data_IF_935924146465
#
_entry.id   IF_935924146465
#
_cell.length_a   1.000
_cell.length_b   1.000
_cell.length_c   1.000
_cell.angle_alpha   90.00
_cell.angle_beta   90.00
_cell.angle_gamma   90.00
#
_symmetry.space_group_name_H-M   'P 1'
#
loop_
_entity.id
_entity.type
_entity.pdbx_description
1 polymer ?
#
# COMPACT_ATOMS: atom_id res chain seq x y z
N UNK A 1 -5.76 17.48 28.20
CA UNK A 1 -4.75 16.07 28.13
C UNK A 1 -3.49 16.63 27.19
N UNK A 2 -2.47 16.90 27.75
CA UNK A 2 -1.05 17.20 27.01
C UNK A 2 -0.86 16.60 26.37
N UNK A 3 -0.49 16.81 24.90
CA UNK A 3 0.23 15.45 24.25
C UNK A 3 1.23 15.56 24.27
N UNK A 4 2.05 14.43 24.45
CA UNK A 4 3.27 14.15 25.05
C UNK A 4 3.84 13.87 23.15
N UNK A 5 4.66 14.99 23.18
CA UNK A 5 5.11 15.14 22.10
C UNK A 5 6.15 14.51 21.77
N UNK A 6 6.55 13.31 21.17
CA UNK A 6 7.40 11.89 21.39
C UNK A 6 8.70 13.09 20.82
N UNK A 7 9.96 12.59 21.41
CA UNK A 7 11.21 12.99 20.36
C UNK A 7 11.32 12.78 19.32
N UNK A 8 11.56 13.51 18.51
CA UNK A 8 11.68 13.47 16.83
C UNK A 8 12.58 12.00 16.39
N UNK A 9 13.40 11.47 16.77
CA UNK A 9 13.93 10.59 16.84
C UNK A 9 12.94 9.14 17.14
N UNK A 10 12.28 9.57 17.88
CA UNK A 10 11.31 8.21 18.60
C UNK A 10 10.18 8.60 17.52
N UNK A 11 9.72 9.62 16.89
CA UNK A 11 8.96 9.83 16.00
C UNK A 11 9.49 8.98 14.61
N UNK A 12 10.70 9.34 14.07
CA UNK A 12 11.41 8.51 12.92
C UNK A 12 11.85 7.24 12.90
N UNK A 13 11.83 6.56 14.18
CA UNK A 13 11.73 4.66 14.11
C UNK A 13 10.04 4.40 14.38
N UNK A 14 9.53 5.54 15.09
CA UNK A 14 7.63 4.90 14.67
C UNK A 14 7.12 5.73 13.19
N UNK A 15 7.32 6.34 12.38
CA UNK A 15 6.70 7.05 11.42
C UNK A 15 7.78 7.26 10.03
N UNK A 16 8.25 5.83 9.77
CA UNK A 16 8.95 6.06 8.37
C UNK A 16 8.58 6.25 7.37
N UNK A 17 7.83 7.37 7.10
CA UNK A 17 7.73 8.11 5.66
C UNK A 17 8.53 7.34 4.46
N UNK A 18 9.57 7.48 4.48
CA UNK A 18 10.37 6.95 3.47
C UNK A 18 10.22 5.39 3.19
N UNK A 19 9.93 4.52 4.57
CA UNK A 19 9.85 3.35 4.22
C UNK A 19 8.23 2.75 4.12
N UNK A 20 7.38 3.21 4.13
CA UNK A 20 6.25 3.59 3.54
C UNK A 20 5.79 3.82 2.03
N UNK A 21 6.88 4.99 1.97
CA UNK A 21 6.88 5.23 0.57
C UNK A 21 7.34 4.07 -0.45
N UNK A 22 8.18 3.57 0.01
CA UNK A 22 9.13 2.20 -0.57
C UNK A 22 7.73 1.21 -0.73
N UNK A 23 7.70 0.61 0.79
CA UNK A 23 6.73 -0.16 0.36
C UNK A 23 5.36 -0.42 -0.31
N UNK A 24 5.01 1.10 -0.80
CA UNK A 24 3.73 0.98 -1.60
C UNK A 24 4.11 1.04 -3.00
N UNK A 25 5.47 1.56 -3.02
CA UNK A 25 5.79 1.59 -4.61
C UNK A 25 6.41 -0.55 -4.95
N UNK A 26 6.87 -1.02 -3.72
CA UNK A 26 6.70 -2.27 -4.08
C UNK A 26 5.47 -3.04 -3.96
N UNK A 27 4.67 -2.49 -3.78
CA UNK A 27 3.27 -3.45 -3.83
C UNK A 27 3.00 -2.84 -5.51
N UNK A 28 2.58 -1.50 -5.48
CA UNK A 28 2.55 -1.31 -6.78
C UNK A 28 3.20 -2.24 -8.13
N UNK A 29 4.55 -2.19 -7.94
CA UNK A 29 5.14 -3.05 -8.74
C UNK A 29 5.03 -4.47 -8.75
N UNK A 30 4.52 -4.93 -7.98
CA UNK A 30 4.72 -6.88 -7.91
C UNK A 30 3.35 -6.60 -7.99
N UNK A 31 2.04 -5.69 -8.24
CA UNK A 31 1.09 -5.89 -9.19
C UNK A 31 1.10 -5.36 -10.44
N UNK A 32 1.66 -4.46 -10.54
CA UNK A 32 1.66 -4.23 -11.99
C UNK A 32 2.71 -5.09 -12.94
N UNK A 33 3.40 -6.26 -12.64
CA UNK A 33 4.02 -7.40 -13.25
C UNK A 33 2.29 -7.86 -13.88
N UNK A 34 1.58 -8.00 -13.28
CA UNK A 34 0.44 -8.68 -14.30
C UNK A 34 -0.62 -7.53 -14.88
N UNK A 35 -0.39 -6.48 -14.70
CA UNK A 35 -1.44 -5.30 -15.37
C UNK A 35 -0.83 -3.98 -15.20
N UNK A 36 -1.07 -3.53 -16.68
CA UNK A 36 -0.52 -2.27 -16.92
C UNK A 36 -0.11 -1.14 -15.77
N UNK A 37 -1.66 -0.73 -15.14
CA UNK A 37 -1.92 0.00 -14.10
C UNK A 37 -2.74 -0.43 -12.85
N UNK A 38 -2.78 -0.02 -11.90
CA UNK A 38 -3.48 -0.01 -10.54
C UNK A 38 -4.17 0.54 -9.84
N UNK A 39 -4.99 0.51 -9.48
CA UNK A 39 -6.08 1.29 -8.72
C UNK A 39 -5.49 1.31 -7.60
N UNK A 40 -5.40 2.48 -7.16
CA UNK A 40 -4.52 2.84 -5.52
C UNK A 40 -4.97 2.22 -4.37
N UNK A 41 -6.76 2.06 -4.31
CA UNK A 41 -7.26 1.13 -3.50
C UNK A 41 -7.02 -0.25 -3.48
N UNK A 42 -7.08 -0.89 -4.45
CA UNK A 42 -6.32 -1.90 -4.69
C UNK A 42 -5.14 -2.20 -4.36
N UNK A 43 -4.18 -1.32 -4.63
CA UNK A 43 -2.97 -1.01 -4.13
C UNK A 43 -2.34 -1.19 -2.49
N UNK A 44 -3.18 -0.25 -2.11
CA UNK A 44 -3.64 -0.16 -0.57
C UNK A 44 -4.02 -1.28 0.00
N UNK A 45 -4.75 -2.13 -0.20
CA UNK A 45 -5.52 -3.41 0.56
C UNK A 45 -4.39 -4.31 0.62
N UNK A 46 -3.72 -4.40 -0.61
CA UNK A 46 -2.38 -5.22 -0.68
C UNK A 46 -1.24 -5.10 0.53
N UNK A 47 -1.08 -4.25 0.68
CA UNK A 47 -0.20 -2.86 1.12
C UNK A 47 -0.65 -3.76 2.82
N UNK A 48 -1.63 -3.56 2.99
CA UNK A 48 -2.35 -3.52 4.08
C UNK A 48 -2.44 -5.03 4.39
N UNK A 49 -2.57 -5.52 3.86
CA UNK A 49 -2.66 -7.07 3.58
C UNK A 49 -1.50 -7.92 3.85
N UNK A 50 -0.25 -7.53 3.48
CA UNK A 50 1.16 -7.44 3.80
C UNK A 50 1.57 -7.49 5.41
N UNK A 51 0.81 -6.42 6.04
CA UNK A 51 1.33 -6.34 7.51
C UNK A 51 -0.04 -7.29 8.26
N UNK A 52 -0.70 -7.75 7.90
CA UNK A 52 -1.88 -8.49 8.64
C UNK A 52 -1.16 -9.91 8.53
N UNK A 53 -1.97 -10.68 9.69
CA UNK A 53 -1.69 -12.10 10.24
C UNK A 53 -2.00 -12.75 8.96
N UNK A 54 -1.87 -13.07 7.67
CA UNK A 54 -2.80 -13.45 6.62
C UNK A 54 -2.55 -15.12 6.65
N UNK A 55 -3.53 -15.94 6.69
CA UNK A 55 -3.21 -17.41 6.48
C UNK A 55 -3.38 -18.00 5.21
N UNK A 56 -3.18 -18.90 4.36
CA UNK A 56 -3.45 -19.16 3.17
C UNK A 56 -4.38 -20.44 3.52
N UNK A 57 -5.20 -20.52 5.08
CA UNK A 57 -6.24 -21.54 4.69
C UNK A 57 -7.55 -21.69 4.03
N UNK A 58 -8.13 -22.66 3.73
CA UNK A 58 -9.18 -22.81 2.66
C UNK A 58 -10.28 -21.45 2.99
N UNK A 59 -10.24 -21.26 3.91
CA UNK A 59 -11.20 -19.89 3.80
C UNK A 59 -9.53 -18.57 4.15
N UNK A 60 -9.50 -17.52 3.99
CA UNK A 60 -8.58 -16.51 4.30
C UNK A 60 -8.92 -16.12 5.30
N UNK A 61 -8.79 -16.09 6.57
CA UNK A 61 -8.74 -15.71 7.66
C UNK A 61 -7.33 -14.07 8.11
N UNK A 62 -7.67 -13.37 8.01
CA UNK A 62 -7.70 -11.92 8.31
C UNK A 62 -8.07 -11.35 9.90
N UNK A 63 -7.33 -10.79 10.34
CA UNK A 63 -7.51 -9.70 11.50
C UNK A 63 -8.03 -8.66 11.02
N UNK A 64 -9.40 -8.78 11.30
CA UNK A 64 -10.52 -7.05 10.42
C UNK A 64 -10.09 -5.98 11.65
N UNK A 65 -9.73 -6.01 13.03
CA UNK A 65 -9.17 -5.15 13.48
C UNK A 65 -8.08 -4.25 13.44
N UNK A 66 -7.41 -5.57 12.78
CA UNK A 66 -5.33 -5.18 12.97
C UNK A 66 -5.60 -4.64 11.25
N UNK A 67 -6.28 -5.29 10.53
CA UNK A 67 -6.79 -4.65 9.06
C UNK A 67 -6.76 -3.04 9.16
N UNK A 68 -7.57 -2.80 9.97
CA UNK A 68 -8.82 -1.32 9.56
C UNK A 68 -7.72 -0.56 10.36
N UNK A 69 -7.07 -0.51 11.56
CA UNK A 69 -6.57 0.12 12.61
C UNK A 69 -5.19 0.62 11.08
N UNK A 70 -4.46 -0.34 10.09
CA UNK A 70 -3.65 -0.39 9.67
C UNK A 70 -4.11 0.74 8.24
N UNK A 71 -5.05 0.54 7.87
CA UNK A 71 -5.82 1.10 6.97
C UNK A 71 -5.72 2.85 7.54
N UNK A 72 -6.46 2.82 8.29
CA UNK A 72 -6.70 4.08 8.73
C UNK A 72 -5.50 5.43 9.29
N UNK A 73 -4.14 4.22 9.52
CA UNK A 73 -2.79 4.87 10.02
C UNK A 73 -2.52 4.97 8.49
N UNK A 74 -2.50 3.88 7.69
CA UNK A 74 -1.87 5.09 5.63
C UNK A 74 -2.81 5.58 5.31
N UNK A 75 -4.18 5.54 5.33
CA UNK A 75 -5.19 6.71 4.42
C UNK A 75 -4.48 7.73 4.22
N UNK A 76 -4.41 8.33 5.99
CA UNK A 76 -4.36 9.65 6.45
C UNK A 76 -3.23 10.44 5.48
N UNK A 77 -2.16 9.37 5.41
CA UNK A 77 -1.08 9.85 4.67
C UNK A 77 -0.78 9.63 3.35
N UNK A 78 -1.76 8.77 2.20
CA UNK A 78 -1.86 7.95 1.42
C UNK A 78 -1.52 9.27 0.32
N UNK A 79 -1.92 10.32 0.22
CA UNK A 79 -1.25 11.60 -0.61
C UNK A 79 -0.75 11.83 -0.71
N UNK A 80 -0.08 12.10 0.63
CA UNK A 80 1.31 12.91 0.33
C UNK A 80 2.60 11.66 -0.24
N UNK A 81 2.35 10.01 0.34
CA UNK A 81 2.93 9.31 0.01
C UNK A 81 2.88 9.20 -1.80
N UNK A 82 1.85 9.22 -2.50
CA UNK A 82 1.63 9.15 -3.97
C UNK A 82 2.09 10.47 -4.49
N UNK A 83 2.26 11.98 -4.22
CA UNK A 83 2.71 13.06 -4.58
C UNK A 83 4.39 12.64 -4.27
N UNK A 84 4.98 12.06 -3.08
CA UNK A 84 6.06 11.86 -3.30
C UNK A 84 6.54 11.09 -4.74
N UNK A 85 6.22 9.99 -5.05
CA UNK A 85 6.63 9.00 -5.54
C UNK A 85 5.99 9.69 -7.43
N UNK A 86 5.34 10.22 -7.19
CA UNK A 86 5.16 10.58 -8.62
C UNK A 86 6.34 12.20 -8.78
N UNK A 87 5.99 13.02 -7.95
CA UNK A 87 7.63 14.03 -8.20
C UNK A 87 8.54 13.55 -8.28
N UNK A 88 9.03 12.07 -8.04
CA UNK A 88 10.26 11.16 -7.77
C UNK A 88 10.43 10.50 -9.46
N UNK A 89 9.44 10.45 -10.07
CA UNK A 89 9.03 10.23 -11.41
C UNK A 89 9.35 8.17 -11.14
N UNK A 90 8.90 8.02 -9.88
CA UNK A 90 8.86 6.65 -9.48
C UNK A 90 7.27 5.92 -10.13
N UNK A 91 6.19 6.82 -10.09
CA UNK A 91 4.90 6.60 -10.65
C UNK A 91 4.73 7.21 -11.79
N UNK A 92 3.63 7.24 -12.44
CA UNK A 92 2.72 8.15 -12.89
C UNK A 92 1.58 7.58 -12.23
N UNK A 93 0.29 8.66 -12.23
CA UNK A 93 -1.16 8.59 -11.89
C UNK A 93 -2.04 8.99 -12.69
N UNK A 94 -2.40 8.00 -13.33
CA UNK A 94 -3.73 8.47 -14.34
C UNK A 94 -5.09 8.51 -13.66
N UNK A 95 -5.62 9.53 -13.54
CA UNK A 95 -6.85 10.33 -13.40
C UNK A 95 -7.90 10.14 -14.91
N UNK A 96 -8.89 9.33 -14.61
CA UNK A 96 -9.74 9.25 -15.75
C UNK A 96 -10.79 11.26 -15.58
N UNK A 97 -9.83 11.86 -15.67
CA UNK A 97 -10.46 13.14 -15.39
C UNK A 97 -11.48 13.48 -14.20
N UNK A 98 -11.02 12.44 -12.97
CA UNK A 98 -11.90 12.24 -11.61
C UNK A 98 -11.19 13.11 -11.02
N UNK A 99 -11.94 13.42 -9.61
CA UNK A 99 -11.42 14.16 -8.74
C UNK A 99 -11.70 13.07 -7.58
N UNK A 100 -11.51 11.87 -7.33
CA UNK A 100 -11.96 11.07 -6.73
C UNK A 100 -10.76 10.16 -6.54
N UNK A 101 -10.10 9.69 -5.35
CA UNK A 101 -8.81 9.00 -5.36
C UNK A 101 -9.18 7.44 -5.84
N UNK A 102 -10.13 6.97 -5.58
CA UNK A 102 -11.07 5.74 -5.95
C UNK A 102 -10.99 5.18 -7.38
N UNK A 103 -10.49 6.58 -8.34
CA UNK A 103 -10.84 6.64 -9.65
C UNK A 103 -9.05 6.67 -10.60
N UNK A 104 -8.34 6.58 -9.49
CA UNK A 104 -6.88 6.88 -9.76
C UNK A 104 -6.17 5.69 -10.07
N UNK A 105 -5.42 5.48 -11.00
CA UNK A 105 -4.88 4.23 -11.03
C UNK A 105 -2.67 4.71 -11.25
N UNK A 106 -2.36 3.90 -10.15
CA UNK A 106 -0.83 3.93 -10.71
C UNK A 106 -0.61 2.90 -11.24
N UNK A 107 0.40 4.02 -12.17
CA UNK A 107 1.02 3.30 -13.11
C UNK A 107 2.93 3.42 -12.67
N UNK A 108 3.94 1.77 -12.74
CA UNK A 108 5.47 2.33 -12.00
C UNK A 108 5.70 2.57 -13.48
N UNK A 109 6.94 3.44 -12.91
CA UNK A 109 7.88 4.06 -14.24
C UNK A 109 8.97 3.05 -14.33
N UNK A 110 9.82 3.07 -15.54
CA UNK A 110 11.13 1.97 -15.74
C UNK A 110 11.64 2.67 -14.33
N UNK A 111 12.01 3.71 -14.26
CA UNK A 111 12.88 3.97 -12.96
C UNK A 111 12.38 3.78 -11.97
N UNK A 112 10.48 3.36 -11.26
CA UNK A 112 10.05 2.60 -10.25
C UNK A 112 10.52 1.41 -10.36
N UNK A 113 10.29 0.88 -11.19
CA UNK A 113 10.87 -1.12 -11.43
C UNK A 113 12.32 -0.89 -10.88
N UNK A 114 13.42 -0.48 -11.94
CA UNK A 114 14.31 -0.19 -11.48
C UNK A 114 14.98 -0.14 -9.80
N UNK A 115 14.43 0.98 -8.84
CA UNK A 115 14.58 1.26 -7.88
C UNK A 115 14.17 -0.02 -7.00
N UNK A 116 12.85 -0.78 -7.21
CA UNK A 116 12.37 -1.82 -6.57
C UNK A 116 13.29 -3.05 -6.63
N UNK A 117 13.65 -3.34 -8.04
CA UNK A 117 14.32 -4.37 -8.49
C UNK A 117 15.83 -4.15 -7.56
N UNK A 118 16.45 -3.08 -7.17
CA UNK A 118 17.43 -2.67 -6.95
C UNK A 118 17.50 -2.70 -5.18
N UNK A 119 16.58 -2.40 -4.85
CA UNK A 119 15.91 -2.41 -2.99
C UNK A 119 16.52 -4.05 -2.73
N UNK A 120 17.61 -4.52 -2.23
CA UNK A 120 18.26 -5.64 -1.60
C UNK A 120 18.01 -5.58 -0.03
N UNK A 121 17.58 -6.64 0.44
CA UNK A 121 17.45 -6.92 1.89
C UNK A 121 16.03 -7.92 2.35
N UNK A 122 16.71 -8.42 3.24
CA UNK A 122 15.48 -9.66 3.81
C UNK A 122 13.92 -9.26 3.98
N UNK A 123 14.05 -8.11 4.45
CA UNK A 123 12.86 -7.64 4.46
C UNK A 123 11.60 -7.03 2.93
N UNK A 124 12.76 -6.52 1.99
CA UNK A 124 11.87 -6.36 0.72
C UNK A 124 11.80 -7.51 0.16
N UNK A 125 12.16 -8.84 0.28
CA UNK A 125 12.43 -10.04 0.09
C UNK A 125 10.83 -10.64 0.33
N UNK A 126 10.50 -10.66 1.69
CA UNK A 126 9.66 -11.00 2.54
C UNK A 126 8.17 -10.82 2.05
N UNK A 127 8.45 -8.96 1.75
CA UNK A 127 7.41 -8.18 1.10
C UNK A 127 6.75 -8.41 -0.26
N UNK A 128 7.89 -8.35 -0.74
CA UNK A 128 7.24 -9.14 -2.47
C UNK A 128 6.60 -10.09 -2.39
N UNK A 129 6.97 -11.41 -2.03
CA UNK A 129 6.46 -12.85 -1.29
C UNK A 129 5.11 -12.63 -1.03
N UNK A 130 4.93 -12.02 0.06
CA UNK A 130 3.76 -12.03 0.91
C UNK A 130 2.40 -11.12 -0.10
N UNK A 131 2.79 -9.77 -0.96
CA UNK A 131 1.96 -9.19 -1.57
C UNK A 131 1.41 -9.85 -3.12
N UNK A 132 2.52 -10.97 -3.82
CA UNK A 132 2.58 -11.72 -4.55
C UNK A 132 1.49 -12.96 -4.09
N UNK A 133 1.68 -13.76 -3.15
CA UNK A 133 1.22 -14.77 -2.44
C UNK A 133 -0.33 -14.26 -2.18
N UNK A 134 -0.60 -13.26 -1.34
CA UNK A 134 -2.35 -12.53 -1.01
C UNK A 134 -2.56 -12.07 -2.56
N UNK A 135 -2.06 -11.70 -3.31
CA UNK A 135 -2.59 -11.28 -4.86
C UNK A 135 -3.16 -12.09 -5.11
N UNK A 136 -2.09 -13.02 -5.45
CA UNK A 136 -2.96 -14.41 -6.05
C UNK A 136 -4.04 -15.10 -5.36
N UNK A 137 -3.99 -15.27 -4.13
CA UNK A 137 -5.17 -15.78 -3.55
C UNK A 137 -5.79 -15.15 -2.99
N UNK A 138 -6.18 -14.10 -3.42
CA UNK A 138 -7.23 -13.12 -2.97
C UNK A 138 -7.93 -12.45 -3.56
N UNK A 139 -8.41 -12.04 -4.61
CA UNK A 139 -8.91 -11.70 -5.65
C UNK A 139 -9.28 -9.82 -5.30
N UNK A 140 -9.29 -8.83 -5.33
CA UNK A 140 -9.44 -7.62 -4.62
C UNK A 140 -10.68 -7.26 -5.48
N UNK A 141 -12.12 -7.20 -4.74
CA UNK A 141 -13.37 -6.79 -4.79
C UNK A 141 -13.95 -5.60 -3.93
N UNK A 142 -14.15 -4.62 -4.73
CA UNK A 142 -14.79 -3.14 -3.93
C UNK A 142 -15.91 -3.36 -3.01
N UNK A 143 -16.16 -4.95 -2.70
CA UNK A 143 -17.22 -5.09 -1.60
C UNK A 143 -16.12 -5.53 -0.38
N UNK A 144 -14.82 -5.76 -0.84
CA UNK A 144 -13.82 -6.08 0.22
C UNK A 144 -13.44 -4.53 1.19
N UNK A 145 -13.33 -3.49 0.28
CA UNK A 145 -13.19 -2.00 0.57
C UNK A 145 -14.09 -1.35 1.85
N UNK A 146 -15.82 -1.77 1.02
CA UNK A 146 -17.10 -1.57 2.19
C UNK A 146 -16.73 -2.53 3.18
N UNK A 147 -16.44 -4.15 3.29
CA UNK A 147 -16.53 -4.76 4.51
C UNK A 147 -15.07 -4.01 5.23
N UNK A 148 -14.00 -4.01 5.00
CA UNK A 148 -12.77 -3.54 5.50
C UNK A 148 -13.15 -2.19 5.90
N UNK A 149 -13.60 -0.81 5.80
CA UNK A 149 -13.46 0.17 6.25
C UNK A 149 -14.82 0.74 6.80
N UNK A 150 -15.92 0.30 5.76
CA UNK A 150 -17.51 1.04 6.79
C UNK A 150 -17.86 0.94 4.75
N UNK A 151 -18.76 1.51 5.42
CA UNK A 151 -19.75 3.14 4.44
C UNK A 151 -18.63 4.20 4.83
N UNK A 152 -18.01 4.30 3.50
CA UNK A 152 -17.59 5.84 2.70
C UNK A 152 -19.11 6.49 2.96
N UNK A 153 -18.81 7.40 3.61
CA UNK A 153 -19.94 8.72 3.29
C UNK A 153 -19.21 9.57 2.52
#
# INVERSE_FOLDING_TARGET
MSSVDLPVSIKLVFENKKLLTMNLLVTAYILTLRKKKINIYECLFYYILSLTSFSEKAEPKYDKKEFQYNYFKIDKTLKELLIYLANSDLISLDSNSSKNLSEISIIVTDRGKKMVSDLQGPYFVDLKEKIKVSSTTLKYKKQYYKQFVGEVL
#
